data_IF_459227194965
#
_entry.id   IF_459227194965
#
_cell.length_a   1.000
_cell.length_b   1.000
_cell.length_c   1.000
_cell.angle_alpha   90.00
_cell.angle_beta   90.00
_cell.angle_gamma   90.00
#
_symmetry.space_group_name_H-M   'P 1'
#
loop_
_entity.id
_entity.type
_entity.pdbx_description
1 polymer ?
#
# COMPACT_ATOMS: atom_id res chain seq x y z
N UNK A 1 5.89 -1.02 4.56
CA UNK A 1 5.96 -1.92 3.41
C UNK A 1 5.86 -1.95 2.58
N UNK A 2 7.40 -1.93 1.92
CA UNK A 2 7.49 -1.72 0.71
C UNK A 2 6.95 -2.28 -0.37
N UNK A 3 7.42 -3.32 -0.16
CA UNK A 3 6.86 -4.55 -0.71
C UNK A 3 5.49 -4.94 -1.78
N UNK A 4 4.56 -5.02 -0.49
CA UNK A 4 3.38 -4.40 -0.80
C UNK A 4 2.19 -3.21 -1.48
N UNK A 5 3.25 -2.58 -1.22
CA UNK A 5 3.24 -1.33 -2.81
C UNK A 5 3.71 -1.31 -3.95
N UNK A 6 4.41 -1.68 -3.97
CA UNK A 6 5.09 -2.51 -5.25
C UNK A 6 3.91 -3.43 -5.99
N UNK A 7 3.53 -4.87 -5.07
CA UNK A 7 2.61 -5.20 -5.55
C UNK A 7 1.28 -4.80 -5.87
N UNK A 8 0.91 -3.53 -4.93
CA UNK A 8 -0.37 -3.16 -5.25
C UNK A 8 -0.30 -2.37 -6.28
N UNK A 9 0.41 -1.71 -6.38
CA UNK A 9 0.61 -0.66 -8.21
C UNK A 9 0.36 -1.64 -9.14
N UNK A 10 1.77 -2.39 -9.51
CA UNK A 10 1.91 -3.83 -9.96
C UNK A 10 -0.35 -4.74 -10.56
N UNK A 11 -0.61 -4.80 -9.76
CA UNK A 11 -1.83 -5.56 -9.34
C UNK A 11 -2.49 -4.21 -10.08
N UNK A 12 -2.48 -3.16 -9.49
CA UNK A 12 -3.58 -2.11 -10.66
C UNK A 12 -3.62 -2.11 -11.80
N UNK A 13 -2.31 -2.26 -12.40
CA UNK A 13 -2.01 -2.09 -13.97
C UNK A 13 -3.17 -3.57 -14.78
N UNK A 14 -3.42 -5.08 -13.95
CA UNK A 14 -3.95 -5.46 -15.09
C UNK A 14 -5.33 -5.46 -15.01
N UNK A 15 -6.10 -4.49 -14.62
CA UNK A 15 -7.40 -4.33 -14.97
C UNK A 15 -8.27 -5.43 -14.53
N UNK A 16 -7.95 -5.70 -13.07
CA UNK A 16 -8.69 -7.36 -12.28
C UNK A 16 -9.66 -7.16 -11.57
N UNK A 17 -10.89 -7.70 -12.12
CA UNK A 17 -12.43 -7.07 -11.79
C UNK A 17 -12.09 -7.86 -9.57
N UNK A 18 -11.37 -8.55 -9.76
CA UNK A 18 -11.48 -9.23 -8.18
C UNK A 18 -10.85 -9.03 -7.12
N UNK A 19 -11.71 -8.48 -6.07
CA UNK A 19 -11.17 -7.78 -4.78
C UNK A 19 -9.28 -8.75 -4.42
N UNK A 20 -8.52 -7.57 -4.55
CA UNK A 20 -7.26 -8.12 -4.13
C UNK A 20 -7.06 -8.04 -2.57
N UNK A 21 -6.45 -9.18 -1.52
CA UNK A 21 -6.13 -9.17 -0.35
C UNK A 21 -4.88 -8.78 -0.13
N UNK A 22 -4.59 -7.43 -0.46
CA UNK A 22 -3.91 -6.53 -0.15
C UNK A 22 -3.52 -5.67 0.88
N UNK A 23 -4.56 -6.04 1.98
CA UNK A 23 -5.10 -4.93 2.65
C UNK A 23 -4.29 -5.10 4.19
N UNK A 24 -3.66 -6.71 3.98
CA UNK A 24 -2.50 -6.88 5.24
C UNK A 24 -1.62 -6.24 6.02
N UNK A 25 -1.19 -4.89 4.87
CA UNK A 25 0.15 -4.08 5.28
C UNK A 25 -0.67 -3.32 6.62
N UNK A 26 -1.61 -3.20 6.88
CA UNK A 26 -2.30 -2.85 8.23
C UNK A 26 -2.33 -3.54 9.49
N UNK A 27 -1.38 -4.79 9.15
CA UNK A 27 -1.63 -5.60 10.66
C UNK A 27 -0.07 -5.50 11.29
N UNK A 28 1.09 -4.53 11.14
CA UNK A 28 2.09 -4.68 11.42
C UNK A 28 2.67 -2.98 12.10
N UNK A 29 2.66 -2.60 13.37
CA UNK A 29 2.91 -1.46 13.89
C UNK A 29 3.89 -0.83 13.77
N UNK A 30 4.94 -1.39 13.00
CA UNK A 30 6.12 -0.91 12.75
C UNK A 30 6.67 -0.79 10.69
N UNK A 31 5.05 -0.38 10.61
CA UNK A 31 5.33 -0.13 8.63
C UNK A 31 5.75 1.19 8.59
N UNK A 32 6.42 1.15 8.00
CA UNK A 32 7.00 2.73 7.16
C UNK A 32 6.03 3.09 6.58
N UNK A 33 5.67 4.39 6.65
CA UNK A 33 4.09 5.34 5.94
C UNK A 33 4.45 5.07 4.57
N UNK A 34 3.51 5.25 3.87
CA UNK A 34 3.39 4.72 2.78
C UNK A 34 2.32 5.66 1.66
N UNK A 35 2.40 5.56 0.71
CA UNK A 35 1.16 6.17 -0.12
C UNK A 35 -0.12 5.44 -0.15
N UNK A 36 0.26 4.48 0.35
CA UNK A 36 -1.08 3.65 0.30
C UNK A 36 -1.95 3.55 1.54
N UNK A 37 -3.43 3.75 1.38
CA UNK A 37 -3.98 4.08 2.52
C UNK A 37 -5.10 3.52 2.33
N UNK A 38 -5.77 2.67 3.49
CA UNK A 38 -7.62 1.74 2.94
C UNK A 38 -8.52 2.86 3.03
N UNK A 39 -9.17 3.19 2.18
CA UNK A 39 -10.42 4.09 2.37
C UNK A 39 -11.45 2.80 2.01
N UNK A 40 -12.22 2.89 3.22
CA UNK A 40 -13.58 1.72 3.42
C UNK A 40 -12.97 0.61 3.36
N UNK A 41 -12.86 -0.20 2.02
CA UNK A 41 -12.50 -1.70 1.74
C UNK A 41 -11.41 -1.46 1.03
N UNK A 42 -11.00 -0.83 0.24
CA UNK A 42 -10.28 -0.57 -1.10
C UNK A 42 -9.04 -0.16 -0.66
N UNK A 43 -7.56 -1.00 -1.22
CA UNK A 43 -6.43 -0.06 -0.70
C UNK A 43 -6.42 0.57 -1.93
N UNK A 44 -6.55 2.55 -1.55
CA UNK A 44 -6.03 3.31 -2.74
C UNK A 44 -4.88 3.98 -2.61
N UNK A 45 -4.30 4.48 -3.88
CA UNK A 45 -3.03 5.42 -3.88
C UNK A 45 -3.30 6.92 -3.63
N UNK A 46 -2.56 7.56 -2.97
CA UNK A 46 -2.69 8.64 -2.44
C UNK A 46 -1.48 9.46 -2.83
N UNK A 47 -1.09 10.28 -3.81
CA UNK A 47 -0.24 10.59 -4.49
C UNK A 47 0.51 11.46 -3.32
N UNK A 48 -0.16 12.70 -2.31
CA UNK A 48 0.22 13.30 -2.10
C UNK A 48 0.59 12.68 -0.50
N UNK A 49 0.97 11.53 -0.33
CA UNK A 49 1.40 10.89 1.09
C UNK A 49 2.60 10.45 0.84
N UNK A 50 3.71 10.77 1.22
CA UNK A 50 5.47 10.20 1.19
C UNK A 50 6.17 9.16 1.94
N UNK A 51 6.74 8.38 1.83
CA UNK A 51 7.23 7.49 2.30
C UNK A 51 7.99 8.07 3.71
N UNK A 52 7.51 7.40 4.71
CA UNK A 52 8.97 7.74 5.80
C UNK A 52 9.85 7.04 5.81
N UNK A 53 11.17 7.11 5.41
CA UNK A 53 12.18 6.29 5.03
C UNK A 53 13.26 6.77 6.28
N UNK A 54 12.72 7.33 7.50
CA UNK A 54 13.78 7.82 8.26
C UNK A 54 14.32 6.58 9.10
N UNK A 55 14.30 5.42 9.21
CA UNK A 55 14.93 4.41 9.74
C UNK A 55 15.74 3.52 8.93
N UNK A 56 15.27 4.36 7.21
CA UNK A 56 16.60 3.17 6.63
C UNK A 56 17.64 4.44 6.28
N UNK A 57 18.05 5.23 7.05
CA UNK A 57 18.74 6.22 6.61
C UNK A 57 19.99 6.58 8.14
#
# INVERSE_FOLDING_TARGET
>A
NIGLNALAQFASTLDNPLVMGLGTGSLYLNNFTSPLTIIHDRLSFIPNKKWDLHDLF
#
